data_IF_241444170571
#
_entry.id   IF_241444170571
#
_cell.length_a   1.000
_cell.length_b   1.000
_cell.length_c   1.000
_cell.angle_alpha   90.00
_cell.angle_beta   90.00
_cell.angle_gamma   90.00
#
_symmetry.space_group_name_H-M   'P 1'
#
loop_
_entity.id
_entity.type
_entity.pdbx_description
1 polymer ?
#
# COMPACT_ATOMS: atom_id res chain seq x y z
N UNK A 1 0.34 41.66 10.51
CA UNK A 1 1.31 42.65 9.62
C UNK A 1 2.54 41.57 8.60
N UNK A 2 3.01 40.76 9.17
CA UNK A 2 3.82 39.68 8.42
C UNK A 2 3.49 39.55 6.81
N UNK A 3 2.17 38.73 6.73
CA UNK A 3 1.95 38.33 5.43
C UNK A 3 2.70 39.69 4.20
N UNK A 4 1.54 41.02 4.82
CA UNK A 4 2.07 42.22 3.79
C UNK A 4 3.84 42.32 3.31
N UNK A 5 4.52 42.50 4.78
CA UNK A 5 5.91 42.45 4.66
C UNK A 5 6.48 41.03 3.92
N UNK A 6 6.20 40.06 3.78
CA UNK A 6 6.70 38.50 2.93
C UNK A 6 6.44 38.84 1.37
N UNK A 7 4.91 39.03 1.29
CA UNK A 7 4.38 39.47 -0.07
C UNK A 7 5.27 40.63 -0.89
N UNK A 8 5.41 41.42 -0.67
CA UNK A 8 6.20 42.60 -0.81
C UNK A 8 7.72 41.63 -1.56
N UNK A 9 8.43 40.87 -1.01
CA UNK A 9 9.82 40.15 -1.60
C UNK A 9 9.32 39.57 -2.90
N UNK A 10 8.07 38.71 -2.88
CA UNK A 10 8.03 38.13 -4.01
C UNK A 10 7.26 39.12 -5.35
N UNK A 11 6.96 40.68 -4.96
CA UNK A 11 6.06 41.47 -6.11
C UNK A 11 7.17 43.26 -6.26
N UNK A 12 8.32 42.90 -5.61
CA UNK A 12 9.02 44.19 -5.77
C UNK A 12 9.29 44.30 -6.93
N UNK A 13 9.19 46.15 -7.58
CA UNK A 13 9.69 46.35 -8.40
C UNK A 13 10.96 46.91 -8.82
N UNK A 14 11.76 46.77 -9.61
CA UNK A 14 12.95 47.57 -10.07
C UNK A 14 14.67 47.53 -9.42
N UNK A 15 14.70 47.65 -8.13
CA UNK A 15 16.14 47.14 -7.64
C UNK A 15 16.36 46.08 -6.62
N UNK A 16 15.12 44.99 -6.24
CA UNK A 16 15.62 43.88 -5.97
C UNK A 16 15.07 42.59 -6.76
N UNK A 17 15.28 42.87 -8.17
CA UNK A 17 15.06 41.68 -9.38
C UNK A 17 15.85 40.20 -8.74
N UNK A 18 16.64 40.33 -8.73
CA UNK A 18 17.22 39.48 -8.31
C UNK A 18 17.36 38.43 -7.22
N UNK A 19 16.59 39.41 -5.77
CA UNK A 19 15.94 38.51 -4.76
C UNK A 19 14.66 37.87 -5.55
N UNK A 20 13.81 38.49 -5.96
CA UNK A 20 12.64 38.39 -6.99
C UNK A 20 13.00 36.89 -7.30
N UNK A 21 14.14 36.77 -8.23
CA UNK A 21 14.28 35.72 -9.03
C UNK A 21 14.59 34.39 -8.03
N UNK A 22 15.65 34.81 -6.92
CA UNK A 22 15.98 33.79 -6.12
C UNK A 22 14.48 33.11 -5.59
N UNK A 23 13.36 34.13 -4.71
CA UNK A 23 12.57 33.70 -4.06
C UNK A 23 11.51 32.91 -5.20
N UNK A 24 11.37 33.18 -6.44
CA UNK A 24 10.42 32.50 -7.34
C UNK A 24 11.25 30.52 -7.23
N UNK A 25 12.67 30.86 -7.89
CA UNK A 25 12.93 29.65 -8.39
C UNK A 25 12.84 28.11 -6.75
N UNK A 26 13.49 28.80 -5.26
CA UNK A 26 13.54 28.67 -4.47
C UNK A 26 12.26 28.08 -4.24
N UNK A 27 10.47 28.87 -4.35
CA UNK A 27 9.29 28.34 -3.88
C UNK A 27 9.30 27.36 -4.70
N UNK A 28 9.75 27.61 -6.39
CA UNK A 28 9.33 26.59 -7.82
C UNK A 28 10.16 25.12 -7.01
N UNK A 29 11.10 24.97 -6.56
CA UNK A 29 12.10 24.12 -5.85
C UNK A 29 11.08 23.33 -4.72
N UNK A 30 11.03 24.50 -3.84
CA UNK A 30 9.98 23.29 -2.67
C UNK A 30 8.84 22.97 -3.07
N UNK A 31 7.94 23.61 -4.13
CA UNK A 31 6.72 23.24 -4.87
C UNK A 31 6.86 21.43 -5.35
N UNK A 32 8.10 21.73 -6.04
CA UNK A 32 8.36 20.47 -6.30
C UNK A 32 8.99 19.11 -6.08
N UNK A 33 9.04 19.85 -5.00
CA UNK A 33 10.02 18.52 -4.22
C UNK A 33 9.07 18.17 -3.29
N UNK A 34 8.40 19.09 -2.80
CA UNK A 34 7.10 18.44 -1.74
C UNK A 34 5.98 17.67 -2.95
N UNK A 35 5.81 17.84 -4.26
CA UNK A 35 4.99 17.24 -5.14
C UNK A 35 5.05 15.97 -5.12
N UNK A 36 7.01 15.51 -5.53
CA UNK A 36 7.85 13.85 -5.47
C UNK A 36 7.55 13.54 -4.16
N UNK A 37 7.53 14.10 -3.11
CA UNK A 37 7.54 13.26 -2.12
C UNK A 37 6.06 13.15 -2.25
N UNK A 38 4.76 13.73 -2.17
CA UNK A 38 3.20 13.30 -2.02
C UNK A 38 3.17 12.05 -3.22
N UNK A 39 3.61 12.41 -4.31
CA UNK A 39 3.42 11.06 -5.17
C UNK A 39 4.09 9.76 -4.87
N UNK A 40 5.54 9.78 -4.30
CA UNK A 40 6.02 8.60 -3.86
C UNK A 40 5.49 7.71 -2.46
N UNK A 41 4.93 8.66 -1.80
CA UNK A 41 4.10 8.29 -0.45
C UNK A 41 2.60 8.04 -1.23
N UNK A 42 2.06 8.63 -1.90
CA UNK A 42 1.01 8.14 -2.94
C UNK A 42 1.03 6.72 -3.03
N UNK A 43 2.17 6.24 -4.14
CA UNK A 43 2.48 5.42 -4.62
C UNK A 43 2.45 3.88 -3.71
N UNK A 44 2.92 4.64 -2.75
CA UNK A 44 3.38 3.33 -1.12
C UNK A 44 2.37 2.96 -0.95
N UNK A 45 1.34 4.10 -0.53
CA UNK A 45 -0.45 3.73 -0.19
C UNK A 45 -1.09 2.72 -0.99
N UNK A 46 -1.11 3.09 -2.33
CA UNK A 46 -1.61 2.31 -3.41
C UNK A 46 -1.33 1.20 -3.69
N UNK A 47 0.43 0.98 -3.33
CA UNK A 47 1.19 -0.41 -4.25
C UNK A 47 0.72 -1.25 -2.93
N UNK A 48 0.88 -0.92 -1.78
CA UNK A 48 0.67 -2.01 -0.23
C UNK A 48 -0.43 -2.83 -0.85
N UNK A 49 -1.21 -2.60 -1.19
CA UNK A 49 -2.68 -3.14 -1.24
C UNK A 49 -2.80 -3.75 -2.62
N UNK A 50 -2.15 -3.67 -3.82
CA UNK A 50 -1.65 -4.44 -4.99
C UNK A 50 -1.08 -5.54 -4.43
N UNK A 51 0.28 -5.20 -3.43
CA UNK A 51 1.30 -6.57 -3.02
C UNK A 51 0.31 -7.65 -2.21
N UNK A 52 -0.53 -7.00 -1.29
CA UNK A 52 -1.18 -7.73 -0.49
C UNK A 52 -1.92 -8.78 -0.81
N UNK A 53 -2.85 -8.19 -2.09
CA UNK A 53 -3.57 -8.67 -2.98
C UNK A 53 -3.01 -10.16 -3.74
N UNK A 54 -2.39 -9.75 -4.52
CA UNK A 54 -1.19 -10.61 -5.46
C UNK A 54 -0.68 -11.82 -4.53
N UNK A 55 -0.42 -11.59 -3.54
CA UNK A 55 -0.50 -12.55 -2.26
C UNK A 55 -1.76 -13.20 -1.46
N UNK A 56 -2.66 -12.81 -1.06
CA UNK A 56 -3.50 -13.46 -0.55
C UNK A 56 -4.52 -14.10 -1.70
N UNK A 57 -4.12 -14.54 -2.80
CA UNK A 57 -4.56 -15.08 -3.66
C UNK A 57 -4.32 -16.60 -3.80
N UNK A 58 -2.97 -16.80 -3.03
CA UNK A 58 -1.74 -17.64 -2.97
C UNK A 58 -1.95 -18.51 -1.60
N UNK A 59 -2.17 -17.83 -0.35
CA UNK A 59 -2.18 -18.04 1.23
C UNK A 59 -3.96 -18.56 1.09
N UNK A 60 -4.33 -19.67 1.31
CA UNK A 60 -5.75 -19.24 2.89
C UNK A 60 -5.26 -18.71 3.82
N UNK A 61 -5.89 -18.21 4.73
CA UNK A 61 -6.39 -17.42 5.83
C UNK A 61 -6.10 -18.75 7.12
N UNK A 62 -6.32 -19.42 6.92
CA UNK A 62 -6.46 -21.07 7.53
C UNK A 62 -5.67 -21.94 6.72
N UNK A 63 -4.64 -22.98 6.45
CA UNK A 63 -4.78 -23.81 6.29
C UNK A 63 -4.23 -25.49 6.84
N UNK A 64 -5.27 -26.69 6.56
CA UNK A 64 -4.86 -27.54 7.46
C UNK A 64 -4.05 -28.68 7.25
N UNK A 65 -3.27 -29.25 7.99
CA UNK A 65 -1.80 -30.31 7.14
C UNK A 65 -1.87 -31.38 7.90
N UNK A 66 -1.32 -32.33 7.52
CA UNK A 66 -1.51 -33.88 8.24
C UNK A 66 -0.37 -33.39 9.14
N UNK A 67 -0.80 -33.95 10.67
CA UNK A 67 0.20 -33.74 11.75
C UNK A 67 1.28 -34.99 11.07
N UNK A 68 0.87 -35.71 11.20
CA UNK A 68 2.31 -37.19 10.78
C UNK A 68 1.26 -37.90 9.30
N UNK A 69 2.49 -38.14 8.58
CA UNK A 69 2.41 -38.98 7.09
C UNK A 69 2.41 -37.62 5.59
N UNK A 70 1.98 -38.53 4.79
CA UNK A 70 1.57 -37.08 3.48
C UNK A 70 0.43 -37.05 3.65
N UNK A 71 -0.63 -37.63 3.80
CA UNK A 71 -2.08 -37.22 3.69
C UNK A 71 -2.96 -37.35 5.05
N UNK A 72 -4.22 -37.37 5.23
CA UNK A 72 -5.07 -37.65 6.27
C UNK A 72 -6.73 -37.73 5.28
N UNK A 73 -7.23 -38.61 6.18
CA UNK A 73 -8.39 -38.31 6.01
C UNK A 73 -9.61 -37.79 6.71
N UNK A 74 -10.53 -37.00 5.73
CA UNK A 74 -11.60 -35.82 6.17
C UNK A 74 -12.87 -36.49 5.70
N UNK A 75 -13.87 -36.77 6.98
CA UNK A 75 -14.98 -37.63 6.48
C UNK A 75 -15.58 -36.63 5.95
N UNK A 76 -16.90 -37.22 5.62
CA UNK A 76 -17.86 -36.01 5.18
C UNK A 76 -18.64 -35.03 6.09
N UNK A 77 -18.95 -35.71 7.35
CA UNK A 77 -19.47 -35.23 8.18
C UNK A 77 -18.61 -33.60 8.72
N UNK A 78 -17.24 -34.02 8.88
CA UNK A 78 -16.27 -33.16 9.10
C UNK A 78 -16.55 -31.97 8.47
N UNK A 79 -16.39 -32.33 7.13
CA UNK A 79 -16.58 -31.38 5.90
C UNK A 79 -17.39 -30.96 5.68
N UNK A 80 -18.75 -31.29 6.12
CA UNK A 80 -20.00 -30.75 6.45
C UNK A 80 -20.44 -29.34 7.49
N UNK A 81 -19.82 -30.07 8.71
CA UNK A 81 -19.47 -29.10 9.94
C UNK A 81 -18.66 -27.97 9.60
N UNK A 82 -17.63 -27.93 8.88
CA UNK A 82 -16.73 -26.89 8.48
C UNK A 82 -17.57 -25.59 7.84
N UNK A 83 -18.10 -26.68 7.08
CA UNK A 83 -18.93 -25.59 5.88
C UNK A 83 -20.27 -25.34 6.63
N UNK A 84 -20.89 -25.41 7.66
CA UNK A 84 -21.80 -24.76 8.50
C UNK A 84 -21.60 -23.92 9.34
N UNK A 85 -20.40 -23.69 9.56
CA UNK A 85 -19.66 -22.51 10.21
C UNK A 85 -19.14 -21.14 9.85
N UNK A 86 -20.35 -19.91 10.26
CA UNK A 86 -20.64 -19.29 9.87
C UNK A 86 -19.59 -18.01 9.53
N UNK A 87 -18.35 -18.06 9.99
CA UNK A 87 -17.33 -17.47 9.82
C UNK A 87 -16.70 -18.49 8.44
N UNK A 88 -16.96 -19.24 8.04
CA UNK A 88 -16.14 -19.45 6.73
C UNK A 88 -17.20 -19.63 5.42
N UNK A 89 -16.12 -18.43 4.54
CA UNK A 89 -16.89 -18.16 3.13
C UNK A 89 -16.68 -19.36 2.27
N UNK A 90 -15.16 -19.80 2.37
CA UNK A 90 -15.23 -20.48 1.26
C UNK A 90 -13.76 -21.74 1.94
N UNK A 91 -13.81 -23.26 1.52
CA UNK A 91 -12.81 -23.98 1.35
C UNK A 91 -12.70 -24.30 0.28
N UNK A 92 -11.51 -25.23 0.01
CA UNK A 92 -11.18 -26.13 -0.75
C UNK A 92 -10.37 -26.66 -0.23
N UNK A 93 -10.15 -28.15 -0.78
CA UNK A 93 -9.63 -29.52 -0.44
C UNK A 93 -8.39 -29.68 -1.77
N UNK A 94 -7.38 -29.70 -1.10
CA UNK A 94 -6.01 -29.43 -2.33
C UNK A 94 -5.15 -30.41 -2.00
N UNK A 95 -4.73 -31.47 -2.79
CA UNK A 95 -3.62 -32.30 -2.90
C UNK A 95 -2.44 -31.79 -3.39
N UNK A 96 -1.30 -31.69 -2.66
CA UNK A 96 0.19 -30.37 -3.38
C UNK A 96 1.14 -31.98 -2.59
N UNK A 97 1.96 -32.25 -3.63
CA UNK A 97 3.22 -33.01 -3.11
C UNK A 97 4.62 -32.12 -3.65
N UNK A 98 5.64 -32.21 -2.84
CA UNK A 98 6.98 -31.36 -3.26
C UNK A 98 7.16 -32.45 -5.11
N UNK A 99 7.37 -31.78 -5.87
CA UNK A 99 8.11 -32.12 -7.03
C UNK A 99 9.42 -32.64 -6.74
N UNK A 100 10.47 -32.67 -6.11
CA UNK A 100 11.70 -32.61 -5.55
C UNK A 100 11.80 -33.03 -4.32
#
# INVERSE_FOLDING_TARGET
MYFKFAWRYFRAKKSANAINIIAWVTTGVIAFATCCQVLVLSVFNGFEGLVKSLYSTFYSDVKIVPQKGKTFLLPANKIKAIKDLAFVYNFSLIAEDKAL
#
